data_IF_186681965740
#
_entry.id   IF_186681965740
#
_cell.length_a   1.000
_cell.length_b   1.000
_cell.length_c   1.000
_cell.angle_alpha   90.00
_cell.angle_beta   90.00
_cell.angle_gamma   90.00
#
_symmetry.space_group_name_H-M   'P 1'
#
loop_
_entity.id
_entity.type
_entity.pdbx_description
1 polymer ?
#
# COMPACT_ATOMS: atom_id res chain seq x y z
N UNK A 1 -16.05 11.59 -14.13
CA UNK A 1 -14.76 11.54 -13.36
C UNK A 1 -14.46 10.06 -12.75
N UNK A 2 -13.41 9.62 -12.89
CA UNK A 2 -12.71 8.40 -12.41
C UNK A 2 -11.87 8.57 -11.17
N UNK A 3 -11.89 7.67 -10.30
CA UNK A 3 -10.71 7.79 -8.93
C UNK A 3 -9.62 7.22 -9.07
N UNK A 4 -8.42 7.55 -8.75
CA UNK A 4 -7.24 7.60 -9.04
C UNK A 4 -6.89 6.00 -8.14
N UNK A 5 -6.18 5.31 -8.88
CA UNK A 5 -5.88 3.99 -8.48
C UNK A 5 -4.38 3.33 -8.77
N UNK A 6 -3.40 3.10 -7.65
CA UNK A 6 -2.60 2.79 -8.01
C UNK A 6 -2.48 1.68 -7.96
N UNK A 7 -1.13 0.82 -8.60
CA UNK A 7 -1.13 -0.60 -8.49
C UNK A 7 0.46 -1.42 -7.96
N UNK A 8 0.27 -1.78 -7.18
CA UNK A 8 1.96 -2.39 -6.03
C UNK A 8 2.23 -3.73 -7.02
N UNK A 9 3.17 -4.13 -7.02
CA UNK A 9 4.04 -5.28 -7.45
C UNK A 9 4.73 -6.05 -6.61
N UNK A 10 4.30 -6.93 -5.83
CA UNK A 10 5.06 -7.34 -4.96
C UNK A 10 6.02 -8.62 -5.33
N UNK A 11 7.08 -9.03 -4.97
CA UNK A 11 7.47 -10.29 -5.42
C UNK A 11 8.59 -11.00 -4.41
N UNK A 12 7.29 -11.93 -3.74
CA UNK A 12 8.02 -13.08 -2.07
C UNK A 12 8.56 -13.74 -2.87
N UNK A 13 10.15 -14.08 -1.92
CA UNK A 13 10.79 -15.11 -2.50
C UNK A 13 10.31 -16.39 -1.55
N UNK A 14 9.94 -16.08 -0.67
CA UNK A 14 9.29 -16.87 0.57
C UNK A 14 7.96 -16.75 1.44
N UNK A 15 7.30 -18.04 1.58
CA UNK A 15 5.88 -17.51 2.80
C UNK A 15 6.65 -16.68 3.72
N UNK A 16 6.02 -15.89 3.82
CA UNK A 16 6.55 -14.87 5.26
C UNK A 16 4.64 -13.72 5.55
N UNK A 17 4.76 -13.01 6.98
CA UNK A 17 3.89 -12.19 7.48
C UNK A 17 4.21 -11.01 6.58
N UNK A 18 3.21 -10.12 5.74
CA UNK A 18 3.40 -9.06 4.95
C UNK A 18 2.32 -8.02 5.90
N UNK A 19 2.87 -6.96 6.03
CA UNK A 19 1.90 -5.58 6.55
C UNK A 19 2.53 -4.61 5.46
N UNK A 20 1.29 -4.57 4.68
CA UNK A 20 1.58 -3.39 3.78
C UNK A 20 0.66 -2.18 3.90
N UNK A 21 0.66 -1.05 4.04
CA UNK A 21 -0.19 -0.07 4.26
C UNK A 21 0.42 0.98 3.76
N UNK A 22 -0.60 2.00 3.53
CA UNK A 22 -0.25 3.15 3.07
C UNK A 22 -0.05 4.46 3.95
N UNK A 23 0.76 5.26 4.06
CA UNK A 23 0.88 6.30 5.14
C UNK A 23 0.79 7.69 4.77
N UNK A 24 0.62 8.77 5.26
CA UNK A 24 0.57 9.88 4.59
C UNK A 24 2.02 10.77 5.13
N UNK A 25 2.38 11.91 5.02
CA UNK A 25 3.73 12.36 4.78
C UNK A 25 3.95 12.94 6.36
N UNK A 26 3.44 12.66 7.64
CA UNK A 26 3.18 12.78 8.55
C UNK A 26 3.23 11.46 9.33
N UNK A 27 2.92 10.33 8.42
CA UNK A 27 3.50 8.96 9.13
C UNK A 27 2.27 8.54 9.66
N UNK A 28 1.11 9.00 9.63
CA UNK A 28 0.14 8.26 10.24
C UNK A 28 -0.59 7.41 8.81
N UNK A 29 -0.86 6.23 9.00
CA UNK A 29 -1.39 5.36 8.76
C UNK A 29 -2.83 5.69 7.88
N UNK A 30 -3.16 5.68 6.55
CA UNK A 30 -4.61 5.83 5.97
C UNK A 30 -5.28 4.71 5.91
N UNK A 31 -4.29 3.47 5.05
CA UNK A 31 -4.96 2.61 5.08
C UNK A 31 -4.37 1.38 4.71
N UNK A 32 -4.80 0.35 5.64
CA UNK A 32 -4.11 -1.22 5.27
C UNK A 32 -4.87 -2.12 4.01
N UNK A 33 -3.60 -2.29 3.32
CA UNK A 33 -3.80 -2.75 2.15
C UNK A 33 -3.37 -4.66 2.00
N UNK A 34 -2.45 -4.71 3.04
CA UNK A 34 -2.44 -6.27 3.10
C UNK A 34 -1.75 -6.57 4.79
N UNK A 35 -2.48 -7.57 5.57
CA UNK A 35 -1.82 -7.68 7.09
C UNK A 35 -2.01 -9.14 7.16
N UNK A 36 -1.24 -9.97 6.82
CA UNK A 36 -1.81 -11.25 6.88
C UNK A 36 -0.08 -12.23 6.42
N UNK A 37 -0.33 -13.52 6.79
CA UNK A 37 0.76 -14.28 5.75
C UNK A 37 0.81 -14.55 4.14
N UNK A 38 1.63 -14.07 4.04
CA UNK A 38 1.27 -13.85 2.06
C UNK A 38 2.62 -15.43 1.37
N UNK A 39 2.21 -16.40 1.07
CA UNK A 39 2.88 -17.51 0.79
C UNK A 39 3.62 -16.83 -0.66
N UNK A 40 5.22 -17.55 -1.02
CA UNK A 40 5.82 -16.75 -1.98
C UNK A 40 4.90 -16.83 -3.23
N UNK A 41 5.65 -16.09 -4.15
CA UNK A 41 4.67 -15.35 -5.26
C UNK A 41 5.28 -14.21 -5.75
N UNK A 42 4.03 -13.67 -6.61
CA UNK A 42 3.91 -12.55 -7.50
C UNK A 42 2.72 -11.56 -7.10
N UNK A 43 2.72 -10.39 -6.53
CA UNK A 43 1.30 -10.16 -6.12
C UNK A 43 1.17 -8.72 -6.43
N UNK A 44 0.10 -8.67 -6.98
CA UNK A 44 -0.37 -7.17 -7.47
C UNK A 44 -1.49 -6.91 -6.88
N UNK A 45 -1.26 -5.54 -5.94
CA UNK A 45 -2.03 -4.90 -5.03
C UNK A 45 -2.26 -3.74 -5.55
N UNK A 46 -3.55 -2.89 -5.25
CA UNK A 46 -3.99 -1.94 -5.35
C UNK A 46 -4.30 -0.69 -4.38
N UNK A 47 -4.34 0.13 -4.87
CA UNK A 47 -4.87 1.17 -4.10
C UNK A 47 -5.67 2.13 -4.40
N UNK A 48 -7.28 2.32 -4.30
CA UNK A 48 -8.40 3.16 -4.38
C UNK A 48 -8.47 4.80 -4.01
N UNK A 49 -7.16 5.04 -3.57
CA UNK A 49 -7.19 6.54 -3.12
C UNK A 49 -8.08 6.83 -1.95
N UNK A 50 -8.05 5.68 -1.02
CA UNK A 50 -9.21 6.40 0.02
C UNK A 50 -8.80 5.37 1.24
N UNK A 51 -9.25 6.05 2.33
CA UNK A 51 -8.80 5.43 3.42
C UNK A 51 -9.95 4.17 4.06
N UNK A 52 -9.24 3.57 5.30
CA UNK A 52 -10.34 2.47 5.71
C UNK A 52 -11.58 2.84 5.30
N UNK A 53 -12.30 3.70 6.11
CA UNK A 53 -13.31 4.25 6.28
C UNK A 53 -14.47 4.31 4.48
N UNK A 54 -13.46 4.38 3.23
CA UNK A 54 -13.80 4.69 2.41
C UNK A 54 -14.06 6.27 1.91
N UNK A 55 -13.58 6.85 3.14
CA UNK A 55 -13.36 8.33 2.17
C UNK A 55 -11.83 8.85 1.18
N UNK A 56 -12.21 9.46 0.44
CA UNK A 56 -11.29 9.86 -0.17
C UNK A 56 -10.39 10.88 0.16
N UNK A 57 -9.04 10.39 -0.08
CA UNK A 57 -7.83 11.44 0.37
C UNK A 57 -7.52 12.64 -0.44
N UNK A 58 -7.23 13.67 0.12
CA UNK A 58 -6.65 14.85 -0.64
C UNK A 58 -5.59 14.61 -1.39
N UNK A 59 -5.67 15.28 -2.53
CA UNK A 59 -4.20 15.20 -3.23
C UNK A 59 -3.04 15.32 -2.75
N UNK A 60 -2.05 14.74 -2.89
CA UNK A 60 -1.18 14.55 -2.43
C UNK A 60 0.22 13.83 -2.43
N UNK A 61 1.05 13.64 -1.87
CA UNK A 61 2.18 12.69 -1.61
C UNK A 61 1.78 11.70 -0.10
N UNK A 62 2.11 10.24 -0.44
CA UNK A 62 1.65 9.33 0.03
C UNK A 62 2.58 8.27 0.03
N UNK A 63 3.11 7.28 1.06
CA UNK A 63 4.66 6.11 0.91
C UNK A 63 3.36 5.14 1.42
N UNK A 64 4.32 3.87 0.24
CA UNK A 64 3.24 2.50 0.34
C UNK A 64 4.21 2.07 0.67
N UNK A 65 3.86 1.32 2.15
CA UNK A 65 5.48 0.75 2.85
C UNK A 65 4.92 -0.89 2.99
N UNK A 66 5.74 -2.06 2.65
CA UNK A 66 5.31 -3.34 3.01
C UNK A 66 6.63 -3.35 3.98
N UNK A 67 6.02 -4.61 4.88
CA UNK A 67 6.90 -4.92 6.04
C UNK A 67 7.42 -6.07 5.82
N UNK A 68 7.76 -7.39 5.56
CA UNK A 68 7.91 -8.44 6.15
C UNK A 68 9.36 -8.74 6.98
N UNK A 69 9.07 -10.37 7.08
CA UNK A 69 10.42 -10.85 7.80
C UNK A 69 11.53 -10.56 7.62
N UNK A 70 12.21 -10.65 6.22
CA UNK A 70 13.12 -10.09 5.92
C UNK A 70 12.82 -9.64 4.26
N UNK A 71 11.44 -8.94 4.14
CA UNK A 71 11.21 -8.03 3.11
C UNK A 71 11.05 -6.67 3.41
N UNK A 72 11.18 -5.50 2.29
CA UNK A 72 11.05 -4.03 3.11
C UNK A 72 10.65 -3.44 1.31
N UNK A 73 9.65 -2.86 1.54
CA UNK A 73 9.09 -2.21 0.00
C UNK A 73 8.77 -1.16 0.62
N UNK A 74 9.26 0.19 -0.19
CA UNK A 74 8.57 1.51 -0.01
C UNK A 74 8.34 2.48 -0.99
N UNK A 75 7.41 3.05 -1.65
CA UNK A 75 7.05 3.97 -2.74
C UNK A 75 6.52 4.37 -2.42
N UNK A 76 6.87 6.23 -2.85
CA UNK A 76 6.26 7.00 -2.82
C UNK A 76 5.28 7.15 -3.86
N UNK A 77 4.08 7.64 -3.49
CA UNK A 77 2.78 8.37 -4.21
C UNK A 77 2.27 9.21 -4.12
N UNK A 78 2.18 9.86 -5.42
CA UNK A 78 1.26 11.27 -5.99
C UNK A 78 0.63 10.88 -6.33
N UNK A 79 -1.13 11.43 -5.67
CA UNK A 79 -2.04 11.49 -5.75
C UNK A 79 -2.53 12.89 -5.99
N UNK A 80 -3.21 12.77 -7.43
CA UNK A 80 -3.63 13.83 -8.14
C UNK A 80 -5.63 13.44 -8.10
N UNK A 81 -6.31 14.28 -7.84
CA UNK A 81 -8.02 14.58 -8.15
C UNK A 81 -8.20 15.47 -9.32
#
# INVERSE_FOLDING_TARGET
PFNPTTMFDLTLSRSQNIDFAIYNIMGQRVKTLAARNMPAGVYNISWDGKTMEGREVASGLYIAKAIGDDFNFQKKVTLIR
#
